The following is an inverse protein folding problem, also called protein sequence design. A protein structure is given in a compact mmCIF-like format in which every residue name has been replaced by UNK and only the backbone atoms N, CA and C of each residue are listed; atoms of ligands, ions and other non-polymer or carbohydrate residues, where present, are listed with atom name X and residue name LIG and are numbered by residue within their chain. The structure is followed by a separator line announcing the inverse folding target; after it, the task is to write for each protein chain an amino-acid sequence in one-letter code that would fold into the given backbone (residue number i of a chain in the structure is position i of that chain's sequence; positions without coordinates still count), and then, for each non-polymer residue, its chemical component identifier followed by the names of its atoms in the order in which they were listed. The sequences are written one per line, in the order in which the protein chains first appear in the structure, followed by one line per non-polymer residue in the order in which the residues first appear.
data_IF_222679791162
#
_entry.id   IF_222679791162
#
_cell.length_a   1.000
_cell.length_b   1.000
_cell.length_c   1.000
_cell.angle_alpha   90.00
_cell.angle_beta   90.00
_cell.angle_gamma   90.00
#
_symmetry.space_group_name_H-M   'P 1'
#
loop_
_entity.id
_entity.type
_entity.pdbx_description
1 polymer ?
#
# COMPACT_ATOMS: atom_id res chain seq x y z
N UNK A 1 18.50 -23.01 -11.30
CA UNK A 1 18.71 -23.26 -10.08
C UNK A 1 17.48 -21.94 -9.50
N UNK A 2 16.35 -22.32 -8.62
CA UNK A 2 15.17 -21.34 -8.25
C UNK A 2 15.89 -20.87 -6.91
N UNK A 3 15.95 -19.14 -7.63
CA UNK A 3 15.94 -18.13 -6.51
C UNK A 3 14.86 -18.14 -5.64
N UNK A 4 14.91 -18.42 -4.10
CA UNK A 4 14.09 -17.81 -3.72
C UNK A 4 14.46 -16.34 -2.49
N UNK A 5 13.38 -15.46 -3.09
CA UNK A 5 13.46 -14.28 -2.32
C UNK A 5 13.23 -14.40 -0.57
N UNK A 6 14.41 -13.77 0.10
CA UNK A 6 13.91 -14.01 1.38
C UNK A 6 13.70 -12.56 1.96
N UNK A 7 13.48 -12.06 3.30
CA UNK A 7 12.80 -10.76 3.90
C UNK A 7 13.81 -9.46 3.44
N UNK A 8 14.81 -10.11 3.10
CA UNK A 8 15.85 -8.60 2.80
C UNK A 8 15.57 -8.64 0.97
N UNK A 9 15.88 -9.19 0.34
CA UNK A 9 15.33 -9.15 -1.06
C UNK A 9 14.01 -8.63 -1.21
N UNK A 10 12.62 -9.32 -0.10
CA UNK A 10 11.79 -8.32 -0.39
C UNK A 10 11.65 -6.87 -0.07
N UNK A 11 12.65 -6.71 0.86
CA UNK A 11 12.28 -5.20 1.22
C UNK A 11 13.24 -3.98 0.27
N UNK A 12 14.18 -4.86 -0.08
CA UNK A 12 15.03 -4.20 -1.37
C UNK A 12 14.50 -4.06 -2.32
N UNK A 13 13.62 -4.67 -2.64
CA UNK A 13 12.46 -4.81 -4.19
C UNK A 13 11.26 -4.18 -3.94
N UNK A 14 10.75 -3.57 -2.80
CA UNK A 14 9.93 -2.85 -2.18
C UNK A 14 10.34 -1.35 -2.42
N UNK A 15 11.54 -0.89 -2.18
CA UNK A 15 11.90 0.49 -1.85
C UNK A 15 12.01 0.83 -0.06
N UNK A 16 12.04 -0.19 0.36
CA UNK A 16 11.46 0.20 1.46
C UNK A 16 12.93 0.66 2.49
N UNK A 17 13.20 1.59 3.40
CA UNK A 17 13.85 1.76 4.31
C UNK A 17 14.06 0.86 5.42
N UNK A 18 15.36 0.60 5.99
CA UNK A 18 15.40 -0.08 7.19
C UNK A 18 14.47 0.04 8.33
N UNK A 19 14.37 1.64 8.63
CA UNK A 19 13.51 2.18 9.32
C UNK A 19 11.90 1.67 9.12
N UNK A 20 11.00 1.97 7.37
CA UNK A 20 10.10 1.83 7.62
C UNK A 20 9.11 0.26 7.67
N UNK A 21 10.37 -0.68 7.44
CA UNK A 21 10.23 -2.37 7.74
C UNK A 21 10.37 -2.44 9.69
N UNK A 22 10.54 -1.30 10.06
CA UNK A 22 10.70 -1.48 11.54
C UNK A 22 9.25 -0.55 12.19
N UNK A 23 8.81 0.21 10.90
CA UNK A 23 7.63 0.63 11.84
C UNK A 23 6.46 0.23 11.33
N UNK A 24 6.31 -1.01 9.84
CA UNK A 24 5.51 -1.67 9.95
C UNK A 24 5.24 -3.00 11.36
N UNK A 25 6.31 -3.23 11.03
CA UNK A 25 6.44 -4.47 12.57
C UNK A 25 6.02 -3.72 13.69
N UNK A 26 6.67 -2.60 13.97
CA UNK A 26 6.09 -1.72 15.59
C UNK A 26 4.30 -1.57 15.55
N UNK A 27 3.62 -1.40 14.03
CA UNK A 27 2.97 -1.30 14.27
C UNK A 27 2.55 0.27 13.70
N UNK A 28 3.15 1.67 13.82
CA UNK A 28 3.96 2.95 13.64
C UNK A 28 3.46 3.53 12.16
N UNK A 29 3.91 2.12 11.18
CA UNK A 29 3.20 2.26 9.80
C UNK A 29 1.78 1.78 9.68
N UNK A 30 0.58 2.45 9.12
CA UNK A 30 -0.23 1.54 9.08
C UNK A 30 -0.39 1.45 7.56
N UNK A 31 -0.84 0.10 6.96
CA UNK A 31 -1.36 -0.14 4.90
C UNK A 31 -2.68 1.20 5.25
N UNK A 32 -3.02 1.77 3.85
CA UNK A 32 -3.83 2.24 3.02
C UNK A 32 -4.95 1.90 3.38
N UNK A 33 -4.93 1.01 3.36
CA UNK A 33 -6.42 0.14 3.36
C UNK A 33 -6.85 0.16 4.98
N UNK A 34 -6.26 0.24 5.97
CA UNK A 34 -5.99 1.04 7.09
C UNK A 34 -6.89 2.56 7.91
N UNK A 35 -6.23 3.49 6.98
CA UNK A 35 -6.22 4.58 6.85
C UNK A 35 -6.87 5.44 5.59
N UNK A 36 -7.28 4.98 5.12
CA UNK A 36 -7.65 5.64 3.77
C UNK A 36 -9.21 4.43 3.03
N UNK A 37 -9.71 3.93 3.61
CA UNK A 37 -10.40 2.53 3.19
C UNK A 37 -11.15 3.16 1.90
N UNK A 38 -11.64 4.41 1.56
CA UNK A 38 -12.76 4.79 0.93
C UNK A 38 -11.75 5.43 -0.14
N UNK A 39 -10.72 5.30 -0.12
CA UNK A 39 -9.66 5.07 -1.87
C UNK A 39 -10.09 3.45 -2.38
N UNK A 40 -10.39 2.67 -1.45
CA UNK A 40 -10.12 0.94 -2.73
C UNK A 40 -11.15 1.16 -3.14
N UNK A 41 -10.94 0.78 -4.57
CA UNK A 41 -11.82 0.08 -5.27
C UNK A 41 -12.00 -0.82 -6.16
N UNK A 42 -12.89 -1.11 -6.04
CA UNK A 42 -12.75 -2.87 -6.86
C UNK A 42 -13.36 -2.88 -8.09
N UNK A 43 -13.85 -2.12 -8.86
CA UNK A 43 -13.98 -1.92 -10.41
C UNK A 43 -13.48 -0.45 -10.85
N UNK A 44 -13.88 -0.44 -11.95
CA UNK A 44 -13.82 0.99 -13.02
C UNK A 44 -14.85 2.00 -12.94
N UNK A 45 -15.55 1.69 -12.56
CA UNK A 45 -16.87 1.95 -12.35
C UNK A 45 -17.06 2.97 -10.87
N UNK A 46 -16.57 1.88 -9.91
CA UNK A 46 -15.95 2.77 -8.79
C UNK A 46 -15.10 4.02 -8.49
N UNK A 47 -14.01 3.08 -9.07
CA UNK A 47 -12.94 4.33 -9.37
C UNK A 47 -13.60 5.80 -10.06
N UNK A 48 -14.58 6.07 -10.99
CA UNK A 48 -15.13 7.07 -11.77
C UNK A 48 -16.06 7.39 -10.85
N UNK A 49 -16.69 6.99 -10.00
CA UNK A 49 -17.63 7.38 -9.17
C UNK A 49 -16.92 8.17 -8.04
N UNK A 50 -15.51 7.28 -7.67
CA UNK A 50 -14.70 8.09 -6.44
C UNK A 50 -13.86 9.63 -6.65
N UNK A 51 -13.67 9.42 -8.07
CA UNK A 51 -13.34 10.72 -8.79
C UNK A 51 -14.38 12.27 -9.20
N UNK A 52 -15.12 11.54 -9.41
CA UNK A 52 -16.49 12.24 -9.47
C UNK A 52 -16.63 13.34 -8.14
N UNK A 53 -16.39 12.73 -7.06
CA UNK A 53 -16.98 13.42 -5.70
C UNK A 53 -15.28 14.30 -5.41
N UNK A 54 -14.52 14.02 -5.73
CA UNK A 54 -13.47 14.58 -5.66
C UNK A 54 -13.28 15.64 -6.39
N UNK A 55 -13.96 16.02 -7.45
CA UNK A 55 -14.13 16.99 -8.39
C UNK A 55 -15.36 18.27 -8.02
N UNK A 56 -16.24 17.43 -7.59
CA UNK A 56 -17.41 18.17 -7.14
C UNK A 56 -17.56 19.18 -6.13
N UNK A 57 -16.46 19.28 -5.36
CA UNK A 57 -16.47 20.31 -4.30
C UNK A 57 -15.76 21.16 -4.55
#
# INVERSE_FOLDING_TARGET
MKQYYDEKDYNELMGLSPQDVIDIATGKMKPEEEILPELLVNSKEEALELLRRFNEK
#
